data_IF_595673342315
#
_entry.id   IF_595673342315
#
_cell.length_a   1.000
_cell.length_b   1.000
_cell.length_c   1.000
_cell.angle_alpha   90.00
_cell.angle_beta   90.00
_cell.angle_gamma   90.00
#
_symmetry.space_group_name_H-M   'P 1'
#
loop_
_entity.id
_entity.type
_entity.pdbx_description
1 polymer ?
#
# COMPACT_ATOMS: atom_id res chain seq x y z
N UNK A 1 -17.96 4.93 24.52
CA UNK A 1 -18.99 3.99 24.53
C UNK A 1 -19.12 3.30 23.53
N UNK A 2 -18.85 2.09 22.94
CA UNK A 2 -19.19 1.79 21.81
C UNK A 2 -20.61 1.57 21.01
N UNK A 3 -20.43 2.16 20.04
CA UNK A 3 -21.41 2.04 19.19
C UNK A 3 -22.03 3.02 18.65
N UNK A 4 -22.94 3.39 17.55
CA UNK A 4 -23.70 4.48 16.94
C UNK A 4 -25.28 4.96 17.16
N UNK A 5 -25.50 5.79 17.32
CA UNK A 5 -27.16 6.44 17.28
C UNK A 5 -27.68 5.71 16.07
N UNK A 6 -28.96 5.03 16.26
CA UNK A 6 -29.68 4.81 15.66
C UNK A 6 -30.47 6.07 15.37
N UNK A 7 -31.41 6.30 14.30
CA UNK A 7 -32.37 7.52 13.72
C UNK A 7 -33.65 6.98 14.24
N UNK A 8 -34.03 5.57 13.98
CA UNK A 8 -35.36 4.95 14.44
C UNK A 8 -35.52 3.48 14.58
N UNK A 9 -36.40 3.56 15.58
CA UNK A 9 -36.80 2.20 15.97
C UNK A 9 -36.61 1.21 15.30
N UNK A 10 -37.41 1.75 13.90
CA UNK A 10 -37.43 0.59 13.05
C UNK A 10 -36.43 -0.21 12.16
N UNK A 11 -35.15 -0.03 12.80
CA UNK A 11 -34.02 -0.15 12.40
C UNK A 11 -34.10 -2.07 12.79
N UNK A 12 -33.49 -2.79 11.54
CA UNK A 12 -33.52 -4.37 12.20
C UNK A 12 -32.35 -4.87 13.01
N UNK A 13 -32.12 -5.38 13.67
CA UNK A 13 -31.05 -5.42 14.48
C UNK A 13 -30.55 -7.03 13.91
N UNK A 14 -29.18 -7.50 14.03
CA UNK A 14 -28.61 -8.45 13.23
C UNK A 14 -27.97 -9.36 14.39
N UNK A 15 -27.48 -10.44 13.86
CA UNK A 15 -26.95 -11.35 14.92
C UNK A 15 -24.69 -10.28 15.68
N UNK A 16 -24.53 -9.60 14.60
CA UNK A 16 -23.54 -8.87 15.06
C UNK A 16 -23.86 -7.75 16.05
N UNK A 17 -24.79 -7.54 16.63
CA UNK A 17 -25.55 -6.66 17.65
C UNK A 17 -25.19 -6.78 19.27
N UNK A 18 -24.51 -6.45 19.49
CA UNK A 18 -24.21 -7.38 21.21
C UNK A 18 -24.92 -6.78 22.11
N UNK A 19 -25.32 -5.46 22.09
CA UNK A 19 -26.04 -4.61 23.21
C UNK A 19 -27.33 -3.36 22.40
N UNK A 20 -28.31 -3.30 22.30
CA UNK A 20 -29.22 -1.86 22.26
C UNK A 20 -29.46 -1.43 23.66
N UNK A 21 -28.96 0.53 23.42
CA UNK A 21 -28.75 1.04 24.84
C UNK A 21 -29.71 2.06 24.90
N UNK A 22 -30.85 1.53 25.51
CA UNK A 22 -32.08 2.79 25.47
C UNK A 22 -31.78 3.51 26.73
N UNK A 23 -30.83 4.51 26.75
CA UNK A 23 -30.97 5.47 27.82
C UNK A 23 -32.16 6.68 28.25
N UNK A 24 -32.53 7.12 29.04
CA UNK A 24 -33.54 8.09 29.64
C UNK A 24 -32.63 9.09 29.11
N UNK A 25 -33.82 10.49 28.56
CA UNK A 25 -33.61 11.85 28.49
C UNK A 25 -32.33 12.56 29.98
N UNK A 26 -32.49 11.68 31.20
CA UNK A 26 -31.48 12.15 32.10
C UNK A 26 -30.25 11.34 31.75
N UNK A 27 -29.69 10.31 31.58
CA UNK A 27 -29.14 9.60 31.45
C UNK A 27 -28.01 9.85 30.05
N UNK A 28 -28.72 10.38 29.17
CA UNK A 28 -28.09 10.81 27.91
C UNK A 28 -28.92 11.95 27.53
N UNK A 29 -28.79 13.20 28.02
CA UNK A 29 -28.89 14.63 27.56
C UNK A 29 -28.69 14.80 26.27
N UNK A 30 -29.33 15.12 25.21
CA UNK A 30 -29.02 15.68 23.91
C UNK A 30 -28.05 16.47 24.06
N UNK A 31 -27.02 16.40 22.82
CA UNK A 31 -25.80 16.63 22.88
C UNK A 31 -25.31 18.14 22.90
N UNK A 32 -24.87 19.48 22.99
CA UNK A 32 -24.40 21.01 23.28
C UNK A 32 -23.65 21.15 21.68
N UNK A 33 -24.58 21.87 21.22
CA UNK A 33 -23.85 22.18 19.70
C UNK A 33 -22.38 22.27 20.06
N UNK A 34 -21.33 22.35 18.92
CA UNK A 34 -20.12 22.12 18.67
C UNK A 34 -19.09 23.36 18.87
N UNK A 35 -18.79 23.58 20.00
CA UNK A 35 -17.39 24.65 19.87
C UNK A 35 -15.86 24.09 19.39
N UNK A 36 -15.64 25.12 19.68
CA UNK A 36 -13.63 25.42 18.99
C UNK A 36 -13.29 24.65 19.82
N UNK A 37 -12.21 23.49 19.86
CA UNK A 37 -11.23 22.99 20.55
C UNK A 37 -9.74 24.24 21.26
N UNK A 38 -10.67 24.16 22.84
CA UNK A 38 -9.74 24.62 23.92
C UNK A 38 -8.50 24.25 24.09
N UNK A 39 -8.00 23.05 23.78
CA UNK A 39 -6.65 22.33 23.35
C UNK A 39 -6.70 21.63 25.31
N UNK A 40 -7.69 21.45 25.92
CA UNK A 40 -7.52 21.21 27.15
C UNK A 40 -6.86 19.31 27.40
N UNK A 41 -6.36 19.04 26.32
CA UNK A 41 -5.56 17.59 26.41
C UNK A 41 -6.27 16.11 27.22
N UNK A 42 -7.65 16.71 28.02
CA UNK A 42 -8.59 15.58 28.17
C UNK A 42 -8.82 14.11 27.35
N UNK A 43 -8.71 14.87 25.99
CA UNK A 43 -9.06 13.41 24.88
C UNK A 43 -7.86 12.46 25.10
N UNK A 44 -6.58 13.15 25.21
CA UNK A 44 -5.48 12.13 25.49
C UNK A 44 -5.75 11.30 26.67
N UNK A 45 -5.51 11.82 28.01
CA UNK A 45 -5.64 11.49 29.17
C UNK A 45 -6.82 9.85 29.21
N UNK A 46 -7.91 10.40 28.16
CA UNK A 46 -8.83 8.94 28.58
C UNK A 46 -8.80 8.47 27.48
N UNK A 47 -7.73 8.21 26.65
CA UNK A 47 -7.61 7.37 25.34
C UNK A 47 -7.11 5.95 25.77
N UNK A 48 -8.15 4.91 25.57
CA UNK A 48 -7.42 3.76 26.23
C UNK A 48 -6.11 3.07 25.25
N UNK A 49 -5.96 3.34 24.05
CA UNK A 49 -4.71 3.11 23.20
C UNK A 49 -3.54 4.40 22.95
N UNK A 50 -3.90 5.39 24.04
CA UNK A 50 -2.93 6.39 24.30
C UNK A 50 -2.68 7.26 23.17
N UNK A 51 -2.97 7.16 22.35
CA UNK A 51 -3.11 8.30 21.25
C UNK A 51 -3.06 9.80 21.13
N UNK A 52 -2.74 10.47 20.42
CA UNK A 52 -3.19 12.03 20.66
C UNK A 52 -4.35 12.48 19.85
N UNK A 53 -5.42 12.40 19.79
CA UNK A 53 -6.57 12.65 19.45
C UNK A 53 -6.65 14.13 19.22
N UNK A 54 -5.72 15.04 19.98
CA UNK A 54 -5.95 16.27 19.47
C UNK A 54 -5.57 16.64 18.09
N UNK A 55 -4.39 15.62 17.74
CA UNK A 55 -3.43 16.49 16.99
C UNK A 55 -3.96 15.22 15.39
N UNK A 56 -4.20 13.81 15.83
CA UNK A 56 -5.12 13.70 14.75
C UNK A 56 -6.48 14.05 14.43
N UNK A 57 -7.17 14.75 15.48
CA UNK A 57 -8.06 16.00 14.60
C UNK A 57 -8.39 16.93 13.96
N UNK A 58 -6.90 17.88 14.27
CA UNK A 58 -6.61 18.55 13.55
C UNK A 58 -6.23 18.59 12.00
N UNK A 59 -5.11 17.57 11.78
CA UNK A 59 -5.28 17.06 10.78
C UNK A 59 -6.61 16.51 9.69
N UNK A 60 -7.40 15.49 10.75
CA UNK A 60 -8.38 15.15 9.97
C UNK A 60 -9.01 16.25 9.63
N UNK A 61 -9.28 17.19 10.10
CA UNK A 61 -10.34 18.35 10.35
C UNK A 61 -9.81 19.16 8.99
N UNK A 62 -8.30 19.62 8.64
CA UNK A 62 -7.84 19.67 7.52
C UNK A 62 -7.66 18.91 6.46
N UNK A 63 -8.08 17.56 6.04
CA UNK A 63 -7.91 16.87 5.25
C UNK A 63 -6.55 16.44 5.16
N UNK A 64 -6.08 16.87 5.91
CA UNK A 64 -4.44 15.99 6.01
C UNK A 64 -4.57 14.67 6.16
N UNK A 65 -4.51 13.99 5.34
CA UNK A 65 -4.90 12.58 6.06
C UNK A 65 -3.42 11.65 6.08
N UNK A 66 -2.47 11.92 5.21
CA UNK A 66 -1.08 11.40 5.53
C UNK A 66 -0.59 12.08 6.64
N UNK A 67 -0.57 13.25 7.25
CA UNK A 67 -0.48 13.35 8.64
C UNK A 67 -1.20 12.75 9.71
N UNK A 68 -2.29 12.42 9.20
CA UNK A 68 -3.28 11.80 10.99
C UNK A 68 -2.99 10.92 10.79
N UNK A 69 -2.11 9.99 9.58
CA UNK A 69 -1.60 8.49 10.05
C UNK A 69 -0.86 8.60 10.54
N UNK A 70 0.68 9.42 10.48
CA UNK A 70 1.53 9.69 11.07
C UNK A 70 1.39 9.95 12.68
N UNK A 71 0.30 10.30 13.19
CA UNK A 71 -0.27 10.40 14.43
C UNK A 71 -1.03 8.89 14.85
N UNK A 72 -0.97 7.89 13.88
CA UNK A 72 -1.24 6.40 14.30
C UNK A 72 -2.96 6.03 14.04
N UNK A 73 -3.44 7.21 13.05
CA UNK A 73 -5.08 7.16 12.88
C UNK A 73 -5.59 5.99 12.63
N UNK A 74 -4.72 4.63 12.41
CA UNK A 74 -5.49 3.21 12.18
C UNK A 74 -5.58 2.89 13.54
N UNK A 75 -5.03 3.01 14.43
CA UNK A 75 -5.11 2.02 15.54
C UNK A 75 -6.05 2.95 16.51
N UNK A 76 -6.79 3.53 16.09
CA UNK A 76 -7.69 4.26 16.67
C UNK A 76 -8.53 3.01 16.46
N UNK A 77 -9.32 2.47 17.98
CA UNK A 77 -10.20 1.60 18.44
C UNK A 77 -11.60 2.03 18.20
N UNK A 78 -12.04 3.61 17.34
CA UNK A 78 -13.15 4.47 17.90
C UNK A 78 -14.32 3.86 19.14
N UNK A 79 -13.70 4.27 20.20
CA UNK A 79 -14.30 3.83 21.40
C UNK A 79 -15.17 5.17 22.00
N UNK A 80 -15.29 5.98 21.35
CA UNK A 80 -15.72 7.58 21.88
C UNK A 80 -15.48 8.29 22.76
N UNK A 81 -14.15 7.47 23.78
CA UNK A 81 -14.15 8.13 24.96
C UNK A 81 -13.70 9.50 24.96
N UNK A 82 -12.65 10.23 23.63
CA UNK A 82 -11.98 11.34 23.47
C UNK A 82 -13.17 12.39 23.41
N UNK A 83 -14.32 12.08 22.60
CA UNK A 83 -15.76 12.53 22.03
C UNK A 83 -16.38 12.94 23.20
N UNK A 84 -16.64 11.93 24.32
CA UNK A 84 -17.31 12.14 25.25
C UNK A 84 -16.84 12.88 26.99
N UNK A 85 -15.57 12.69 26.52
CA UNK A 85 -15.22 13.62 27.56
C UNK A 85 -14.56 15.30 27.35
N UNK A 86 -14.93 15.09 25.61
CA UNK A 86 -14.38 16.95 24.89
C UNK A 86 -15.49 17.96 25.76
N UNK A 87 -14.98 18.99 26.17
CA UNK A 87 -15.47 19.77 26.78
C UNK A 87 -16.17 21.00 25.87
N UNK A 88 -15.57 20.63 24.75
CA UNK A 88 -15.98 21.35 23.31
C UNK A 88 -17.35 20.55 22.52
N UNK A 89 -17.81 19.79 22.98
CA UNK A 89 -18.88 18.70 22.47
C UNK A 89 -18.49 18.19 20.74
N UNK A 90 -16.37 18.10 20.32
CA UNK A 90 -16.60 17.84 19.14
C UNK A 90 -16.60 16.13 19.14
N UNK A 91 -17.38 15.96 17.99
CA UNK A 91 -17.21 14.32 17.80
C UNK A 91 -15.92 13.74 17.22
N UNK A 92 -15.11 14.03 18.05
CA UNK A 92 -13.70 13.66 17.29
C UNK A 92 -13.59 11.89 16.78
N UNK A 93 -14.63 10.96 17.09
CA UNK A 93 -14.80 9.52 16.60
C UNK A 93 -14.99 9.78 14.55
N UNK A 94 -15.72 11.07 14.98
CA UNK A 94 -16.39 11.08 13.25
C UNK A 94 -15.45 11.23 12.20
N UNK A 95 -14.60 12.74 12.85
CA UNK A 95 -13.74 13.22 12.35
C UNK A 95 -12.30 11.80 11.99
N UNK A 96 -12.46 11.12 13.05
CA UNK A 96 -11.50 9.80 12.38
C UNK A 96 -12.05 8.78 11.71
N UNK A 97 -13.57 8.36 11.74
CA UNK A 97 -13.77 7.65 10.90
C UNK A 97 -13.95 8.19 9.37
N UNK A 98 -14.56 9.13 9.42
CA UNK A 98 -14.07 10.39 7.95
C UNK A 98 -12.68 10.06 7.37
N UNK A 99 -11.45 10.42 8.30
CA UNK A 99 -10.29 10.05 7.71
C UNK A 99 -9.67 8.91 7.28
N UNK A 100 -10.06 7.53 8.44
CA UNK A 100 -9.73 6.57 7.90
C UNK A 100 -10.76 6.16 6.66
N UNK A 101 -11.75 6.30 6.25
CA UNK A 101 -11.90 5.85 5.16
C UNK A 101 -11.71 6.46 3.89
N UNK A 102 -11.67 7.63 3.57
CA UNK A 102 -11.07 8.51 2.72
C UNK A 102 -9.45 8.02 2.94
N UNK A 103 -8.88 8.22 3.90
CA UNK A 103 -7.30 7.39 3.75
C UNK A 103 -7.38 5.70 2.55
N UNK A 104 -8.35 4.92 3.41
CA UNK A 104 -8.41 3.75 2.57
C UNK A 104 -8.92 4.27 0.87
N UNK A 105 -9.48 4.81 0.69
CA UNK A 105 -9.96 5.16 -0.37
C UNK A 105 -9.15 5.86 -1.29
N UNK A 106 -8.44 6.82 -1.41
CA UNK A 106 -6.83 7.03 -1.83
C UNK A 106 -5.84 5.83 -1.90
N UNK A 107 -5.61 5.45 -0.76
CA UNK A 107 -4.52 4.16 -1.09
C UNK A 107 -5.27 3.26 -2.48
N UNK A 108 -6.97 2.61 -2.49
CA UNK A 108 -7.14 1.53 -3.76
C UNK A 108 -7.04 2.71 -4.73
N UNK A 109 -6.94 3.77 -4.87
CA UNK A 109 -6.83 4.83 -6.16
C UNK A 109 -5.77 4.93 -6.40
N UNK A 110 -4.52 4.83 -5.61
CA UNK A 110 -3.24 5.02 -5.89
C UNK A 110 -2.87 3.47 -6.23
N UNK A 111 -3.30 2.80 -5.99
CA UNK A 111 -2.85 0.78 -6.05
C UNK A 111 -3.70 0.65 -7.54
N UNK A 112 -5.01 1.16 -7.86
CA UNK A 112 -5.21 1.17 -9.04
C UNK A 112 -4.65 2.08 -10.29
N UNK A 113 -4.05 2.91 -10.02
CA UNK A 113 -3.24 3.79 -10.82
C UNK A 113 -1.93 3.31 -11.28
N UNK A 114 -1.40 2.87 -10.41
CA UNK A 114 -0.03 1.39 -10.47
C UNK A 114 -0.46 0.70 -11.22
N UNK A 115 -1.13 0.13 -11.26
CA UNK A 115 -1.73 -0.92 -11.94
C UNK A 115 -1.71 -0.91 -13.40
N UNK A 116 -2.87 0.10 -13.61
CA UNK A 116 -2.73 0.64 -14.65
C UNK A 116 -1.60 0.81 -15.22
N UNK A 117 -0.60 1.55 -14.72
CA UNK A 117 0.62 2.27 -15.35
C UNK A 117 1.81 0.89 -15.52
N UNK A 118 1.46 0.03 -14.64
CA UNK A 118 1.90 -1.37 -14.53
C UNK A 118 1.68 -1.91 -15.84
N UNK A 119 0.27 -2.18 -16.13
CA UNK A 119 0.22 -2.75 -17.58
C UNK A 119 0.33 -1.57 -18.85
N UNK A 120 0.31 -1.01 -19.06
CA UNK A 120 0.30 0.32 -19.70
C UNK A 120 2.12 -0.01 -20.36
N UNK A 121 2.69 0.26 -19.19
CA UNK A 121 4.01 -0.06 -19.18
C UNK A 121 5.22 -1.46 -20.13
N UNK A 122 3.86 -2.32 -19.58
CA UNK A 122 4.25 -3.88 -20.04
C UNK A 122 4.05 -3.84 -21.53
N UNK A 123 2.81 -2.99 -21.77
CA UNK A 123 2.18 -2.94 -23.50
C UNK A 123 3.28 -1.92 -24.15
N UNK A 124 3.86 -1.48 -23.85
CA UNK A 124 4.13 -0.59 -24.45
C UNK A 124 6.14 -0.98 -24.68
N UNK A 125 6.45 -1.94 -23.70
CA UNK A 125 7.53 -2.79 -23.81
C UNK A 125 7.68 -3.75 -25.15
N UNK A 126 7.00 -4.23 -24.98
CA UNK A 126 6.35 -5.09 -25.95
C UNK A 126 5.88 -4.55 -27.48
N UNK A 127 5.18 -3.21 -27.81
CA UNK A 127 4.73 -2.81 -28.86
C UNK A 127 6.27 -2.68 -29.38
N UNK A 128 7.26 -1.76 -28.59
CA UNK A 128 8.90 -1.34 -28.86
C UNK A 128 9.88 -2.93 -28.84
N UNK A 129 9.32 -3.50 -28.59
CA UNK A 129 10.16 -4.88 -28.62
C UNK A 129 9.96 -5.13 -30.45
N UNK A 130 8.35 -5.31 -30.88
CA UNK A 130 7.80 -5.87 -32.03
C UNK A 130 8.48 -5.40 -33.03
N UNK A 131 8.21 -3.49 -32.91
CA UNK A 131 8.88 -2.71 -33.89
C UNK A 131 10.05 -2.45 -33.99
N UNK A 132 11.37 -2.51 -33.15
CA UNK A 132 12.76 -3.14 -32.96
C UNK A 132 12.64 -4.23 -33.94
N UNK A 133 12.66 -5.58 -33.81
CA UNK A 133 12.29 -6.49 -34.23
C UNK A 133 12.58 -6.25 -35.86
N UNK A 134 11.05 -5.74 -36.12
CA UNK A 134 10.37 -5.18 -37.59
C UNK A 134 11.58 -4.47 -38.48
N UNK A 135 12.06 -3.43 -37.40
CA UNK A 135 13.12 -2.25 -37.64
C UNK A 135 14.66 -3.35 -38.36
N UNK A 136 15.03 -4.23 -37.35
CA UNK A 136 16.07 -4.98 -37.62
C UNK A 136 16.16 -5.94 -39.21
N UNK A 137 15.13 -6.35 -39.37
CA UNK A 137 14.19 -7.46 -39.95
C UNK A 137 14.34 -6.25 -41.39
N UNK A 138 13.72 -5.56 -41.61
CA UNK A 138 14.07 -4.65 -42.94
C UNK A 138 15.29 -4.13 -42.52
N UNK A 139 16.34 -3.48 -41.98
CA UNK A 139 17.66 -3.37 -42.53
C UNK A 139 18.43 -4.25 -42.78
N UNK A 140 18.10 -5.69 -42.14
CA UNK A 140 18.62 -6.85 -42.68
C UNK A 140 18.36 -6.93 -44.52
N UNK A 141 17.34 -6.91 -44.53
CA UNK A 141 17.02 -6.82 -46.33
C UNK A 141 17.70 -5.96 -47.08
N UNK A 142 17.86 -5.17 -46.46
CA UNK A 142 18.25 -3.99 -47.12
C UNK A 142 19.54 -4.23 -47.32
N UNK A 143 20.34 -4.41 -46.47
CA UNK A 143 21.55 -4.86 -46.45
C UNK A 143 21.96 -5.89 -47.54
N UNK A 144 20.95 -7.51 -47.60
CA UNK A 144 21.27 -8.29 -48.13
C UNK A 144 20.51 -7.67 -49.95
N UNK A 145 20.09 -6.48 -50.23
CA UNK A 145 19.98 -6.53 -51.56
C UNK A 145 20.38 -5.66 -51.45
N UNK A 146 21.64 -4.96 -51.14
CA UNK A 146 22.83 -4.03 -51.10
C UNK A 146 24.40 -4.59 -51.80
N UNK A 147 24.04 -6.27 -51.22
CA UNK A 147 24.99 -6.81 -51.51
C UNK A 147 24.98 -8.14 -52.51
N UNK A 148 24.35 -7.96 -53.29
CA UNK A 148 23.84 -8.10 -54.06
C UNK A 148 24.32 -7.95 -55.97
N UNK A 149 25.46 -8.19 -56.09
CA UNK A 149 26.07 -7.69 -57.51
C UNK A 149 25.05 -7.97 -58.72
N UNK A 150 25.39 -6.30 -59.27
CA UNK A 150 24.41 -5.95 -60.36
C UNK A 150 24.59 -7.40 -61.44
N UNK A 151 24.25 -8.27 -62.11
CA UNK A 151 24.23 -8.92 -63.03
C UNK A 151 23.37 -9.22 -63.86
N UNK A 152 23.24 -8.12 -64.94
CA UNK A 152 22.82 -8.41 -66.39
C UNK A 152 21.01 -7.76 -66.65
N UNK A 153 20.88 -6.18 -67.08
CA UNK A 153 20.15 -5.74 -67.90
C UNK A 153 20.15 -6.53 -69.30
N UNK A 154 18.92 -7.69 -69.21
CA UNK A 154 18.89 -8.11 -70.49
C UNK A 154 16.72 -7.85 -70.57
N UNK A 155 16.97 -7.17 -71.47
CA UNK A 155 14.67 -6.56 -72.10
C UNK A 155 14.64 -8.14 -71.92
N UNK A 156 13.63 -8.53 -71.19
CA UNK A 156 12.13 -9.48 -71.64
C UNK A 156 11.12 -8.27 -70.69
N UNK A 157 10.02 -8.25 -71.65
CA UNK A 157 9.00 -7.50 -70.84
C UNK A 157 7.93 -8.36 -69.73
N UNK A 158 7.96 -7.97 -68.86
CA UNK A 158 8.48 -8.72 -67.53
C UNK A 158 6.51 -9.18 -67.61
N UNK A 159 6.45 -10.30 -67.22
CA UNK A 159 5.27 -11.15 -66.87
C UNK A 159 4.86 -10.67 -65.57
N UNK A 160 5.77 -10.11 -64.38
CA UNK A 160 5.24 -9.17 -63.41
C UNK A 160 4.73 -8.58 -63.12
N UNK A 161 4.68 -7.52 -63.82
CA UNK A 161 3.95 -6.02 -64.13
C UNK A 161 2.39 -6.34 -64.49
N UNK A 162 2.09 -7.56 -64.95
CA UNK A 162 0.61 -8.16 -65.47
C UNK A 162 0.00 -8.65 -64.15
N UNK A 163 1.07 -9.95 -63.80
CA UNK A 163 0.72 -10.09 -62.73
C UNK A 163 0.69 -9.11 -60.70
N UNK A 164 0.85 -8.20 -61.33
CA UNK A 164 0.70 -6.86 -60.23
C UNK A 164 -0.73 -6.13 -60.21
N UNK A 165 -0.70 -5.61 -61.90
CA UNK A 165 -1.96 -4.67 -62.22
C UNK A 165 -3.06 -6.01 -61.82
N UNK A 166 -2.82 -7.08 -62.29
CA UNK A 166 -4.31 -8.29 -61.68
C UNK A 166 -4.75 -8.48 -60.71
N UNK A 167 -3.52 -8.48 -59.51
CA UNK A 167 -3.47 -8.41 -58.11
C UNK A 167 -4.25 -7.03 -57.67
N UNK A 168 -3.84 -6.30 -57.95
CA UNK A 168 -4.08 -4.68 -57.84
C UNK A 168 -5.93 -4.42 -57.97
N UNK A 169 -6.49 -5.02 -59.16
CA UNK A 169 -7.66 -5.12 -59.63
C UNK A 169 -8.87 -6.11 -58.64
N UNK A 170 -8.19 -7.10 -58.54
CA UNK A 170 -8.74 -8.30 -57.29
C UNK A 170 -8.58 -7.96 -55.95
N UNK A 171 -7.65 -7.14 -55.54
CA UNK A 171 -7.81 -6.25 -54.55
C UNK A 171 -9.24 -5.10 -54.25
N UNK A 172 -9.16 -4.02 -55.12
CA UNK A 172 -9.45 -3.27 -55.59
C UNK A 172 -11.56 -3.74 -55.65
N UNK A 173 -11.91 -4.95 -56.25
CA UNK A 173 -12.79 -5.64 -56.25
C UNK A 173 -13.02 -6.05 -55.07
N UNK A 174 -12.31 -6.63 -54.31
CA UNK A 174 -12.16 -7.05 -52.79
C UNK A 174 -12.53 -6.02 -51.91
N UNK A 175 -11.98 -4.88 -52.33
CA UNK A 175 -12.39 -3.82 -51.37
C UNK A 175 -13.53 -2.84 -51.21
N UNK A 176 -14.46 -2.84 -52.49
CA UNK A 176 -15.44 -2.89 -53.20
C UNK A 176 -16.43 -4.17 -52.69
N UNK A 177 -16.13 -4.75 -52.64
CA UNK A 177 -17.09 -5.81 -51.86
C UNK A 177 -17.25 -5.96 -50.25
N UNK A 178 -15.52 -5.66 -49.31
CA UNK A 178 -16.22 -5.57 -48.17
C UNK A 178 -16.01 -4.13 -47.99
N UNK A 179 -16.42 -3.21 -48.10
CA UNK A 179 -17.13 -2.08 -46.78
C UNK A 179 -17.62 -3.21 -45.60
N UNK A 180 -16.43 -3.47 -44.99
CA UNK A 180 -17.27 -4.09 -43.69
C UNK A 180 -16.17 -2.86 -42.62
N UNK A 181 -18.15 -1.81 -42.14
CA UNK A 181 -17.74 -1.29 -41.22
C UNK A 181 -18.23 -2.18 -39.77
N UNK A 182 -17.15 -2.29 -38.97
CA UNK A 182 -17.00 -2.74 -37.84
C UNK A 182 -18.75 -2.98 -37.44
N UNK A 183 -18.85 -4.35 -37.12
CA UNK A 183 -20.35 -5.03 -37.22
C UNK A 183 -21.57 -4.90 -35.47
N UNK A 184 -21.16 -3.49 -35.30
CA UNK A 184 -21.66 -3.60 -33.96
C UNK A 184 -22.03 -1.67 -33.97
N UNK A 185 -23.09 -1.39 -34.84
CA UNK A 185 -23.31 -0.26 -34.78
C UNK A 185 -24.59 -0.05 -35.66
N UNK A 186 -25.10 -1.47 -36.56
CA UNK A 186 -26.12 -1.36 -37.21
C UNK A 186 -27.71 -0.96 -36.27
N UNK A 187 -27.60 -1.12 -34.75
CA UNK A 187 -28.66 -0.63 -34.25
C UNK A 187 -28.59 -0.13 -32.77
N UNK A 188 -27.95 1.00 -32.75
CA UNK A 188 -27.92 2.12 -31.93
C UNK A 188 -29.19 3.13 -31.81
N UNK A 189 -29.59 2.61 -30.60
CA UNK A 189 -31.09 4.22 -30.59
C UNK A 189 -29.97 5.33 -30.36
N UNK A 190 -31.26 6.62 -31.24
CA UNK A 190 -30.61 7.37 -31.44
C UNK A 190 -30.36 8.29 -30.12
N UNK A 191 -30.44 8.07 -28.62
CA UNK A 191 -29.61 8.43 -27.90
C UNK A 191 -28.05 7.81 -27.60
N UNK A 192 -27.90 7.20 -28.23
CA UNK A 192 -26.58 6.29 -27.92
C UNK A 192 -25.82 6.93 -28.68
N UNK A 193 -26.00 7.38 -30.06
CA UNK A 193 -24.95 8.12 -31.01
C UNK A 193 -25.40 9.16 -30.80
N UNK A 194 -25.66 10.16 -30.13
CA UNK A 194 -25.94 11.26 -29.58
C UNK A 194 -24.42 11.25 -28.36
N UNK A 195 -24.32 10.15 -27.31
CA UNK A 195 -23.55 10.28 -26.84
C UNK A 195 -22.38 9.98 -27.12
N UNK A 196 -21.93 8.96 -27.99
CA UNK A 196 -20.75 8.74 -28.78
C UNK A 196 -20.29 9.67 -29.95
N UNK A 197 -21.11 10.90 -30.32
CA UNK A 197 -20.75 12.02 -30.62
C UNK A 197 -20.15 13.08 -30.20
N UNK A 198 -21.02 12.96 -28.69
CA UNK A 198 -20.31 13.98 -27.54
C UNK A 198 -19.24 13.65 -26.79
N UNK A 199 -19.13 12.26 -27.22
CA UNK A 199 -18.04 11.93 -26.75
C UNK A 199 -16.38 11.98 -27.19
N UNK A 200 -17.22 12.00 -28.69
CA UNK A 200 -15.51 12.58 -29.90
C UNK A 200 -15.02 13.82 -30.04
N UNK A 201 -15.90 14.48 -29.81
CA UNK A 201 -16.35 15.98 -29.88
C UNK A 201 -15.38 16.42 -28.62
N UNK A 202 -15.59 16.18 -27.22
CA UNK A 202 -14.70 15.95 -26.07
C UNK A 202 -13.11 15.76 -26.67
N UNK A 203 -13.47 14.95 -27.36
CA UNK A 203 -11.66 14.13 -27.55
C UNK A 203 -11.40 14.91 -28.75
N UNK A 204 -11.84 15.70 -29.17
CA UNK A 204 -11.50 16.74 -30.62
C UNK A 204 -11.06 17.80 -29.96
N UNK A 205 -11.73 18.35 -28.69
CA UNK A 205 -11.54 19.99 -28.23
C UNK A 205 -10.56 19.58 -27.40
N UNK A 206 -10.02 18.51 -26.78
CA UNK A 206 -8.89 18.53 -25.97
C UNK A 206 -7.58 18.28 -26.76
N UNK A 207 -6.60 19.40 -26.44
CA UNK A 207 -5.09 19.34 -26.68
C UNK A 207 -4.73 18.53 -26.33
N UNK A 208 -3.23 18.10 -26.63
CA UNK A 208 -2.76 17.16 -26.09
C UNK A 208 -1.76 18.01 -24.84
N UNK A 209 -2.74 17.72 -23.87
CA UNK A 209 -1.45 17.64 -22.47
C UNK A 209 -0.05 16.94 -22.51
N UNK A 210 1.10 17.61 -22.99
CA UNK A 210 2.48 17.39 -22.55
C UNK A 210 2.95 17.21 -20.77
N UNK A 211 2.43 15.96 -20.49
CA UNK A 211 2.46 15.74 -18.87
C UNK A 211 4.23 15.51 -19.04
N UNK A 212 5.09 16.15 -17.80
CA UNK A 212 6.15 16.31 -17.54
C UNK A 212 6.27 15.31 -16.82
N UNK A 213 7.26 14.60 -17.11
CA UNK A 213 7.23 13.59 -16.27
C UNK A 213 7.57 13.42 -14.76
N UNK A 214 6.82 12.52 -14.19
CA UNK A 214 7.07 12.08 -12.29
C UNK A 214 8.31 11.05 -12.85
N UNK A 215 9.22 11.35 -11.79
CA UNK A 215 10.13 10.73 -11.52
C UNK A 215 9.94 9.59 -11.32
N UNK A 216 10.24 8.29 -12.29
CA UNK A 216 10.24 7.26 -11.33
C UNK A 216 11.28 6.30 -12.61
N UNK A 217 12.19 6.01 -11.49
CA UNK A 217 13.76 5.82 -12.86
C UNK A 217 14.51 5.41 -11.75
N UNK A 218 15.96 4.84 -10.79
CA UNK A 218 16.26 4.56 -10.56
C UNK A 218 17.51 4.81 -9.02
N UNK A 219 16.64 4.11 -8.05
CA UNK A 219 17.56 4.24 -6.84
C UNK A 219 18.73 2.90 -6.93
N UNK A 220 17.87 1.74 -7.72
CA UNK A 220 18.58 0.15 -7.77
C UNK A 220 19.90 0.10 -8.20
N UNK A 221 20.31 1.24 -9.12
CA UNK A 221 21.76 1.04 -9.44
C UNK A 221 22.37 2.46 -9.57
N UNK A 222 21.89 3.31 -8.30
CA UNK A 222 22.50 4.54 -8.09
C UNK A 222 23.40 4.21 -6.83
N UNK A 223 25.13 4.57 -7.20
CA UNK A 223 25.82 4.17 -6.32
C UNK A 223 25.74 4.85 -4.72
N UNK A 224 25.54 6.07 -5.11
CA UNK A 224 25.55 7.31 -4.10
C UNK A 224 24.51 7.26 -3.08
N UNK A 225 23.11 6.88 -3.84
CA UNK A 225 22.27 6.17 -2.71
C UNK A 225 22.14 5.12 -2.18
N UNK A 226 22.92 4.52 -2.70
CA UNK A 226 23.43 2.93 -2.15
C UNK A 226 24.11 2.89 -0.81
N UNK A 227 25.28 3.59 -1.07
CA UNK A 227 26.31 4.12 -0.03
C UNK A 227 25.74 4.79 0.92
N UNK A 228 24.88 5.64 0.88
CA UNK A 228 23.84 6.16 1.80
C UNK A 228 23.22 5.40 2.56
N UNK A 229 22.19 4.55 1.64
CA UNK A 229 21.40 3.43 2.38
C UNK A 229 22.28 2.36 3.25
N UNK A 230 23.46 1.83 2.70
CA UNK A 230 24.42 1.26 3.51
C UNK A 230 24.58 1.79 4.84
N UNK A 231 24.90 3.05 4.72
CA UNK A 231 26.03 4.15 5.72
C UNK A 231 24.53 3.80 7.27
N UNK A 232 23.43 4.35 6.54
CA UNK A 232 22.24 4.82 7.51
C UNK A 232 22.14 3.19 8.20
N UNK A 233 21.74 2.47 7.23
CA UNK A 233 20.97 1.12 7.64
C UNK A 233 22.16 0.43 8.65
N UNK A 234 23.95 0.49 8.57
CA UNK A 234 24.66 -0.30 9.67
C UNK A 234 24.71 0.81 11.15
N UNK A 235 24.67 1.96 10.75
CA UNK A 235 24.27 2.85 11.93
C UNK A 235 22.86 2.17 13.34
N UNK A 236 21.92 2.06 12.42
CA UNK A 236 20.66 1.58 13.12
C UNK A 236 20.62 0.14 13.77
N UNK A 237 21.53 -0.56 12.55
CA UNK A 237 22.12 -2.20 13.32
C UNK A 237 23.11 -1.99 14.40
N UNK A 238 24.20 -1.20 14.34
CA UNK A 238 24.86 -0.98 15.46
C UNK A 238 24.08 -0.54 16.83
N UNK A 239 23.40 -0.08 16.58
CA UNK A 239 22.43 0.23 17.61
C UNK A 239 21.78 -0.94 18.17
N UNK A 240 21.27 -1.57 17.51
CA UNK A 240 20.35 -2.68 18.07
C UNK A 240 21.65 -3.81 18.60
N UNK A 241 22.51 -3.67 18.02
CA UNK A 241 23.38 -5.03 18.44
C UNK A 241 24.29 -4.45 19.12
N UNK A 242 24.33 -3.45 19.84
CA UNK A 242 24.54 -2.49 20.84
C UNK A 242 23.95 -2.85 22.40
N UNK A 243 22.18 -2.51 22.13
CA UNK A 243 21.47 -2.89 22.99
C UNK A 243 21.75 -4.53 23.72
N UNK A 244 21.71 -4.89 22.56
CA UNK A 244 21.86 -6.52 22.79
C UNK A 244 22.61 -7.19 23.55
N UNK A 245 23.94 -6.38 23.48
CA UNK A 245 25.33 -6.64 24.44
C UNK A 245 25.33 -6.58 25.46
N UNK A 246 24.91 -4.91 25.38
CA UNK A 246 24.76 -4.57 26.93
C UNK A 246 23.67 -4.86 27.93
N UNK A 247 22.41 -5.90 27.44
CA UNK A 247 21.40 -6.28 27.91
C UNK A 247 22.04 -7.91 28.26
N UNK A 248 22.60 -8.80 27.36
CA UNK A 248 23.36 -9.38 27.75
C UNK A 248 24.37 -9.61 28.85
N UNK A 249 25.45 -8.36 29.12
CA UNK A 249 26.19 -8.32 29.92
C UNK A 249 26.03 -7.88 31.12
N UNK A 250 24.50 -7.65 31.06
CA UNK A 250 24.20 -6.91 32.86
C UNK A 250 24.43 -6.09 33.18
N UNK A 251 24.52 -4.85 32.14
CA UNK A 251 25.11 -3.78 32.33
C UNK A 251 23.72 -2.60 31.92
N UNK A 252 22.77 -2.84 31.70
CA UNK A 252 21.38 -2.52 30.99
C UNK A 252 20.36 -2.86 32.40
N UNK A 253 20.28 -2.18 33.17
CA UNK A 253 19.00 -2.27 33.83
C UNK A 253 17.61 -1.87 33.45
N UNK A 254 17.85 -2.32 32.14
CA UNK A 254 16.18 -1.71 31.57
C UNK A 254 15.51 -3.41 31.80
N UNK A 255 14.90 -2.67 32.51
CA UNK A 255 13.13 -3.94 32.38
C UNK A 255 12.49 -3.83 31.84
N UNK A 256 12.66 -2.71 30.46
CA UNK A 256 12.31 -2.69 29.08
C UNK A 256 13.15 -2.79 27.87
N UNK A 257 12.67 -2.49 26.85
CA UNK A 257 12.80 -2.71 25.32
C UNK A 257 12.84 -1.10 25.70
N UNK A 258 14.08 -0.09 24.92
CA UNK A 258 14.06 1.20 24.90
C UNK A 258 13.27 1.59 23.40
N UNK A 259 12.52 2.70 23.63
CA UNK A 259 12.29 2.98 22.31
C UNK A 259 12.67 3.36 20.85
N UNK A 260 14.18 3.42 21.23
CA UNK A 260 15.20 3.92 20.04
C UNK A 260 15.22 1.98 19.54
N UNK A 261 14.69 0.99 19.69
CA UNK A 261 15.10 -0.32 18.93
C UNK A 261 13.99 -0.42 18.18
N UNK A 262 12.76 -0.41 18.05
CA UNK A 262 11.49 -0.41 17.18
C UNK A 262 11.51 0.56 16.31
N UNK A 263 12.09 1.85 16.63
CA UNK A 263 12.38 2.74 15.73
C UNK A 263 13.55 2.52 14.60
N UNK A 264 14.57 2.07 15.24
CA UNK A 264 15.45 1.18 14.04
C UNK A 264 15.18 0.49 13.17
N UNK A 265 14.10 -0.81 13.27
CA UNK A 265 13.58 -1.87 12.63
C UNK A 265 12.40 -1.07 11.40
N UNK A 266 12.07 0.24 11.96
CA UNK A 266 10.65 1.16 11.83
C UNK A 266 11.99 1.78 10.38
N UNK A 267 12.95 1.90 10.60
CA UNK A 267 13.27 3.53 9.42
C UNK A 267 14.23 2.32 8.94
N UNK A 268 14.86 1.30 9.32
CA UNK A 268 15.46 0.05 8.02
C UNK A 268 14.45 -0.58 7.16
N UNK A 269 12.94 -0.67 7.85
CA UNK A 269 12.04 -0.81 6.69
C UNK A 269 11.60 -0.02 5.95
N UNK A 270 11.90 1.46 6.18
CA UNK A 270 11.41 2.36 5.47
C UNK A 270 12.33 2.52 4.49
N UNK A 271 13.79 2.57 4.72
CA UNK A 271 14.82 2.78 3.78
C UNK A 271 14.94 1.40 2.95
N UNK A 272 14.90 0.03 3.72
CA UNK A 272 14.84 -0.76 2.30
C UNK A 272 13.75 -0.72 1.44
N UNK A 273 12.37 0.02 1.35
CA UNK A 273 11.16 -0.47 0.63
C UNK A 273 11.72 0.87 -0.42
N UNK A 274 12.49 2.04 0.19
CA UNK A 274 13.02 2.69 -1.00
C UNK A 274 14.19 2.34 -2.16
N UNK A 275 15.32 1.75 -1.65
CA UNK A 275 16.12 0.80 -2.24
C UNK A 275 15.69 -0.46 -3.07
N UNK A 276 14.54 -1.09 -2.82
CA UNK A 276 13.53 -2.07 -3.53
C UNK A 276 14.36 -3.27 -3.11
N UNK A 277 14.99 -3.41 -1.63
CA UNK A 277 15.55 -4.95 -1.14
C UNK A 277 13.95 -5.02 -0.20
N UNK A 278 12.84 -5.80 -0.57
CA UNK A 278 12.22 -6.29 0.16
C UNK A 278 12.09 -7.33 1.06
N UNK A 279 13.03 -8.40 0.69
CA UNK A 279 13.28 -9.06 2.10
C UNK A 279 13.49 -8.44 3.37
N UNK A 280 14.73 -7.44 3.28
CA UNK A 280 15.06 -6.44 4.32
C UNK A 280 14.08 -6.42 4.94
N UNK A 281 13.40 -5.41 4.21
CA UNK A 281 12.28 -4.06 4.61
C UNK A 281 10.78 -5.70 5.16
N UNK A 282 10.68 -6.61 4.52
CA UNK A 282 9.80 -7.91 5.41
C UNK A 282 10.49 -8.09 6.58
N UNK A 283 11.90 -8.53 6.85
CA UNK A 283 12.17 -8.75 7.99
C UNK A 283 12.34 -8.02 9.40
N UNK A 284 12.51 -6.64 8.81
CA UNK A 284 12.47 -5.52 9.98
C UNK A 284 11.22 -5.14 10.07
N UNK A 285 10.02 -5.17 9.33
CA UNK A 285 8.78 -4.52 9.82
C UNK A 285 8.34 -6.12 10.70
N UNK A 286 8.44 -7.45 10.84
CA UNK A 286 8.16 -8.46 11.51
C UNK A 286 8.89 -8.34 12.95
N UNK A 287 10.49 -7.91 12.89
CA UNK A 287 11.00 -7.19 14.10
C UNK A 287 10.22 -5.95 15.09
N UNK A 288 10.15 -5.24 14.24
CA UNK A 288 9.66 -4.22 14.26
C UNK A 288 7.99 -4.21 15.32
N UNK A 289 7.61 -5.29 14.71
CA UNK A 289 5.66 -5.68 15.56
C UNK A 289 6.31 -6.54 16.95
N UNK A 290 7.01 -6.90 16.65
CA UNK A 290 7.86 -8.16 17.86
C UNK A 290 8.21 -7.13 18.89
N UNK A 291 9.02 -6.30 18.58
CA UNK A 291 9.83 -5.72 19.72
C UNK A 291 8.73 -4.58 20.30
N UNK A 292 7.17 -3.72 19.58
CA UNK A 292 6.54 -3.11 19.61
C UNK A 292 5.84 -3.77 21.18
N UNK A 293 5.62 -5.11 19.80
CA UNK A 293 4.42 -5.73 21.60
C UNK A 293 5.06 -5.79 22.93
N UNK A 294 6.71 -6.08 23.08
CA UNK A 294 7.12 -6.32 24.31
C UNK A 294 7.29 -5.11 24.73
N UNK A 295 7.37 -4.41 24.07
CA UNK A 295 7.16 -2.76 24.90
C UNK A 295 6.13 -2.22 25.08
N UNK A 296 4.83 -2.52 24.68
CA UNK A 296 3.73 -2.63 25.02
C UNK A 296 3.37 -3.22 26.42
N UNK A 297 3.69 -4.54 26.26
CA UNK A 297 3.24 -5.53 27.29
C UNK A 297 4.59 -4.75 28.84
N UNK A 298 5.38 -4.01 28.38
CA UNK A 298 6.15 -3.68 29.51
C UNK A 298 7.04 -4.99 29.87
N UNK A 299 7.43 -5.41 28.96
CA UNK A 299 7.92 -7.07 29.03
C UNK A 299 9.55 -6.83 28.76
N UNK A 300 10.59 -7.28 30.05
CA UNK A 300 11.87 -7.62 29.78
C UNK A 300 12.34 -8.65 28.71
N UNK A 301 13.33 -8.04 27.57
CA UNK A 301 13.74 -8.75 26.75
C UNK A 301 14.28 -10.27 27.17
N UNK A 302 13.78 -11.34 26.82
CA UNK A 302 14.51 -12.53 27.70
C UNK A 302 15.57 -12.71 26.23
N UNK A 303 15.86 -14.40 26.77
CA UNK A 303 17.16 -14.67 25.86
C UNK A 303 16.35 -15.16 24.14
N UNK A 304 15.48 -15.76 24.46
CA UNK A 304 14.74 -15.58 23.41
C UNK A 304 14.74 -15.18 22.16
N UNK A 305 13.94 -13.56 22.78
CA UNK A 305 13.94 -12.11 22.25
C UNK A 305 14.91 -11.46 21.75
N UNK A 306 16.43 -11.63 22.53
CA UNK A 306 17.56 -11.10 22.05
C UNK A 306 18.41 -12.01 20.84
N UNK A 307 17.81 -13.21 20.77
CA UNK A 307 18.70 -13.90 19.79
C UNK A 307 17.75 -14.22 18.75
N UNK A 308 16.60 -13.61 18.75
CA UNK A 308 15.52 -13.32 17.28
C UNK A 308 15.89 -11.83 16.94
N UNK A 309 16.29 -10.89 17.70
CA UNK A 309 16.78 -9.75 17.39
C UNK A 309 18.57 -9.69 16.76
N UNK A 310 19.68 -10.84 17.36
CA UNK A 310 20.57 -10.87 16.83
C UNK A 310 20.43 -11.65 15.33
N UNK A 311 19.72 -12.72 15.13
CA UNK A 311 19.78 -13.31 14.11
C UNK A 311 19.00 -12.37 12.84
N UNK A 312 17.97 -11.46 13.27
CA UNK A 312 17.84 -10.20 12.46
C UNK A 312 18.54 -9.76 12.00
N UNK A 313 19.32 -9.14 12.44
CA UNK A 313 20.63 -8.20 12.48
C UNK A 313 21.16 -8.60 11.41
N UNK A 314 22.16 -9.59 11.69
CA UNK A 314 22.97 -11.03 11.03
C UNK A 314 22.06 -11.21 9.74
N UNK A 315 21.06 -11.16 9.88
CA UNK A 315 20.66 -11.44 8.44
C UNK A 315 20.07 -9.96 7.84
N UNK A 316 20.46 -9.33 7.96
CA UNK A 316 20.00 -7.89 7.12
C UNK A 316 21.10 -7.31 6.75
N UNK A 317 22.06 -7.75 7.54
CA UNK A 317 23.74 -7.50 7.06
C UNK A 317 23.93 -8.16 5.98
N UNK A 318 23.30 -9.16 6.24
CA UNK A 318 24.07 -10.36 4.71
C UNK A 318 22.54 -10.12 3.60
N UNK A 319 21.85 -9.83 3.79
CA UNK A 319 21.03 -9.16 2.60
C UNK A 319 21.73 -7.79 2.22
N UNK A 320 21.84 -7.18 2.98
CA UNK A 320 22.75 -5.83 2.50
C UNK A 320 24.10 -6.29 1.96
N UNK A 321 24.98 -7.14 2.07
CA UNK A 321 26.00 -7.70 1.50
C UNK A 321 25.47 -8.63 -0.01
N UNK A 322 24.49 -9.40 -0.06
CA UNK A 322 23.88 -9.56 -0.89
C UNK A 322 23.58 -8.39 -1.89
N UNK A 323 22.95 -7.40 -1.61
CA UNK A 323 22.80 -6.33 -2.79
C UNK A 323 23.89 -5.82 -3.17
N UNK A 324 25.10 -5.10 -2.75
CA UNK A 324 26.08 -5.63 -3.67
C UNK A 324 26.96 -6.53 -4.37
N UNK A 325 26.96 -7.83 -3.73
CA UNK A 325 27.63 -8.95 -4.16
C UNK A 325 26.54 -9.75 -4.64
N UNK A 326 25.67 -9.86 -5.98
CA UNK A 326 24.97 -11.03 -6.54
C UNK A 326 25.28 -12.45 -7.12
N UNK A 327 26.74 -12.44 -6.38
CA UNK A 327 27.24 -13.53 -6.63
C UNK A 327 27.11 -14.99 -5.97
N UNK A 328 26.83 -14.49 -4.94
CA UNK A 328 26.31 -15.15 -3.48
C UNK A 328 24.52 -15.88 -3.55
N UNK A 329 24.41 -16.58 -2.90
CA UNK A 329 23.32 -17.31 -2.80
C UNK A 329 22.22 -16.13 -1.97
N UNK A 330 21.12 -15.76 -2.06
CA UNK A 330 20.23 -14.42 -1.35
C UNK A 330 20.22 -15.29 -0.19
N UNK A 331 19.50 -14.66 1.30
CA UNK A 331 19.83 -14.85 2.28
C UNK A 331 17.74 -15.44 1.94
N UNK A 332 17.82 -16.60 3.12
CA UNK A 332 15.94 -17.31 3.10
C UNK A 332 15.95 -16.60 4.54
N UNK A 333 14.75 -15.56 4.44
CA UNK A 333 13.77 -15.57 5.64
C UNK A 333 12.87 -16.01 6.75
N UNK A 334 12.15 -16.59 5.50
CA UNK A 334 11.25 -17.85 5.45
C UNK A 334 11.35 -18.22 7.06
N UNK A 335 12.41 -18.80 7.22
CA UNK A 335 12.47 -19.63 8.60
C UNK A 335 12.59 -18.58 9.66
N UNK A 336 12.89 -17.63 9.39
CA UNK A 336 13.13 -16.68 10.68
C UNK A 336 12.27 -15.71 10.58
N UNK A 337 11.26 -15.52 10.04
CA UNK A 337 10.03 -14.30 10.16
C UNK A 337 9.23 -15.83 10.87
N UNK A 338 9.06 -17.19 10.18
CA UNK A 338 8.31 -18.39 10.81
C UNK A 338 8.14 -17.89 12.59
N UNK A 339 9.84 -17.94 13.24
CA UNK A 339 10.28 -17.95 14.11
C UNK A 339 9.67 -16.78 14.86
N UNK A 340 9.82 -15.74 14.29
CA UNK A 340 9.64 -14.34 14.85
C UNK A 340 7.92 -14.45 15.38
N UNK A 341 7.07 -14.53 14.48
CA UNK A 341 6.10 -14.69 14.52
C UNK A 341 5.21 -16.11 15.59
N UNK A 342 5.89 -16.71 15.53
CA UNK A 342 5.38 -17.99 16.68
C UNK A 342 5.65 -17.49 18.26
N UNK A 343 6.81 -17.09 18.13
CA UNK A 343 7.43 -16.23 19.38
C UNK A 343 6.66 -14.59 20.07
N UNK A 344 6.17 -14.03 18.85
CA UNK A 344 4.95 -13.20 19.01
C UNK A 344 3.72 -13.45 19.39
N UNK A 345 2.94 -14.71 18.77
CA UNK A 345 1.80 -15.85 18.82
C UNK A 345 2.03 -16.45 20.24
N UNK A 346 2.91 -16.95 20.82
CA UNK A 346 3.25 -17.25 21.89
C UNK A 346 2.65 -16.21 23.31
N UNK A 347 2.96 -15.23 22.82
CA UNK A 347 3.00 -13.77 24.23
C UNK A 347 1.50 -13.18 23.52
N UNK A 348 0.61 -13.49 22.88
CA UNK A 348 -0.67 -12.74 23.23
C UNK A 348 -1.32 -13.38 24.46
N UNK A 349 -1.62 -12.38 25.16
CA UNK A 349 -2.95 -12.79 26.02
C UNK A 349 -3.75 -13.94 25.70
N UNK A 350 -4.07 -15.10 25.99
CA UNK A 350 -4.81 -16.19 26.53
C UNK A 350 -6.25 -15.68 26.82
N UNK A 351 -7.25 -14.66 25.88
CA UNK A 351 -8.46 -14.24 26.46
C UNK A 351 -8.94 -15.57 27.53
N UNK A 352 -9.58 -14.71 28.72
CA UNK A 352 -9.97 -15.41 30.27
C UNK A 352 -11.32 -16.10 29.70
N UNK A 353 -11.32 -17.88 29.95
CA UNK A 353 -12.41 -18.37 29.79
C UNK A 353 -12.91 -18.15 31.09
N UNK A 354 -14.36 -17.58 30.27
CA UNK A 354 -15.35 -17.43 31.48
C UNK A 354 -15.83 -18.74 31.94
N UNK A 355 -15.73 -19.39 33.75
CA UNK A 355 -16.70 -20.52 33.68
C UNK A 355 -17.90 -20.53 33.77
N UNK A 356 -18.70 -21.35 33.45
CA UNK A 356 -19.74 -21.56 33.77
C UNK A 356 -20.45 -20.96 34.81
N UNK A 357 -21.27 -19.49 35.24
CA UNK A 357 -22.19 -19.57 36.23
C UNK A 357 -23.19 -20.23 36.70
N UNK A 358 -23.49 -21.60 37.50
CA UNK A 358 -25.02 -22.01 37.49
C UNK A 358 -25.62 -20.91 38.58
N UNK A 359 -26.65 -20.40 37.92
CA UNK A 359 -27.36 -19.37 38.16
C UNK A 359 -28.62 -20.55 38.79
N UNK A 360 -28.92 -20.71 39.87
CA UNK A 360 -30.20 -20.75 40.85
C UNK A 360 -30.86 -19.39 40.95
N UNK A 361 -32.55 -19.27 40.48
CA UNK A 361 -33.30 -18.15 40.79
C UNK A 361 -33.65 -18.40 42.10
N UNK A 362 -33.67 -16.85 42.73
CA UNK A 362 -33.87 -16.55 44.12
C UNK A 362 -35.58 -17.09 44.12
N UNK A 363 -36.05 -17.79 45.50
CA UNK A 363 -37.80 -18.09 45.56
C UNK A 363 -38.27 -16.58 46.22
N UNK A 364 -39.53 -15.82 45.43
CA UNK A 364 -40.22 -14.57 45.60
C UNK A 364 -40.53 -14.71 47.42
N UNK A 365 -40.60 -13.97 48.15
CA UNK A 365 -41.68 -13.60 49.35
C UNK A 365 -41.58 -11.76 49.16
#
# INVERSE_FOLDING_TARGET
MMGFRLSTDQIPITKGGNCLLLPSVAESPPPESVRACIRCSRCADVCPVQLLPQQMYWYARAKELEKAQDYNLFDCIECGCCSHVCPSHIPLVHYFRYAKTESWEQEEERRRSEHAKMRHDFRLARMQRMEAERKARLRKKKEDLAKKPAKGKAAAKDPKKAAIEAAQQRVAAKKAANKSSPKNTDHLQPAQQAQIDAAEQRRQQAEPVEEAPPASGGIENDPELQEIFKQETSSHFATISGFIEQTRAGNNDAAQIPAEIPRAFHTICGSARMVGLMPLASLNKSLELYTDSLVEQQQAPDKTALALMEDGVDTGKALIAWLFDKSQAEPNIESLLSRIEAAGQRRRPSAPKKQPTTDTPPESN
#
